data_IF_894044893232
#
_entry.id   IF_894044893232
#
_cell.length_a   1.000
_cell.length_b   1.000
_cell.length_c   1.000
_cell.angle_alpha   90.00
_cell.angle_beta   90.00
_cell.angle_gamma   90.00
#
_symmetry.space_group_name_H-M   'P 1'
#
loop_
_entity.id
_entity.type
_entity.pdbx_description
1 polymer ?
#
# COMPACT_ATOMS: atom_id res chain seq x y z
N UNK A 1 -19.85 2.82 -22.05
CA UNK A 1 -19.88 3.32 -20.44
C UNK A 1 -20.87 2.89 -19.56
N UNK A 2 -20.38 2.89 -18.75
CA UNK A 2 -21.89 2.72 -17.34
C UNK A 2 -22.19 3.51 -16.69
N UNK A 3 -22.88 3.19 -15.51
CA UNK A 3 -22.97 4.12 -14.67
C UNK A 3 -23.96 3.47 -13.97
N UNK A 4 -23.04 3.88 -12.24
CA UNK A 4 -23.12 3.21 -11.27
C UNK A 4 -23.98 4.15 -10.22
N UNK A 5 -25.19 4.14 -9.71
CA UNK A 5 -26.07 4.96 -8.76
C UNK A 5 -26.17 4.43 -7.29
N UNK A 6 -25.49 4.94 -6.38
CA UNK A 6 -25.70 4.79 -4.98
C UNK A 6 -26.44 5.33 -3.89
N UNK A 7 -27.41 4.92 -3.71
CA UNK A 7 -28.26 4.96 -3.00
C UNK A 7 -28.59 5.18 -1.11
N UNK A 8 -28.62 6.12 -0.30
CA UNK A 8 -28.66 6.49 0.51
C UNK A 8 -27.58 6.25 1.18
N UNK A 9 -26.37 6.92 0.22
CA UNK A 9 -24.65 7.44 1.09
C UNK A 9 -25.15 8.25 2.10
N UNK A 10 -24.43 8.43 2.74
CA UNK A 10 -24.25 8.80 4.42
C UNK A 10 -23.79 10.34 3.57
N UNK A 11 -24.17 11.41 4.69
CA UNK A 11 -23.50 13.17 3.71
C UNK A 11 -22.27 12.96 4.51
N UNK A 12 -21.93 12.45 5.73
CA UNK A 12 -20.12 12.87 6.01
C UNK A 12 -19.24 11.70 5.11
N UNK A 13 -20.03 10.85 4.49
CA UNK A 13 -19.00 10.17 3.20
C UNK A 13 -19.07 11.22 2.05
N UNK A 14 -20.15 11.72 1.94
CA UNK A 14 -20.08 12.70 0.44
C UNK A 14 -19.18 13.78 1.28
N UNK A 15 -19.16 14.38 2.34
CA UNK A 15 -17.94 15.45 2.48
C UNK A 15 -17.14 15.47 2.91
N UNK A 16 -16.19 14.13 3.06
CA UNK A 16 -15.04 13.30 3.08
C UNK A 16 -14.86 13.07 1.67
N UNK A 17 -15.41 12.81 1.01
CA UNK A 17 -14.80 12.75 -0.61
C UNK A 17 -14.94 14.00 -1.56
N UNK A 18 -15.29 14.49 -1.18
CA UNK A 18 -15.37 16.29 -1.57
C UNK A 18 -14.52 16.76 -1.36
N UNK A 19 -13.58 16.61 0.03
CA UNK A 19 -12.70 17.21 0.71
C UNK A 19 -11.32 16.47 -0.06
N UNK A 20 -11.37 14.96 0.03
CA UNK A 20 -10.45 14.26 -0.83
C UNK A 20 -10.22 15.12 -2.32
N UNK A 21 -11.06 14.54 -2.91
CA UNK A 21 -11.19 15.15 -4.37
C UNK A 21 -10.89 16.74 -4.48
N UNK A 22 -11.05 17.37 -3.64
CA UNK A 22 -10.19 18.76 -3.25
C UNK A 22 -8.61 18.75 -3.33
N UNK A 23 -8.08 17.89 -2.36
CA UNK A 23 -7.03 17.68 -2.15
C UNK A 23 -5.82 17.20 -3.63
N UNK A 24 -6.82 15.97 -3.96
CA UNK A 24 -6.35 15.82 -5.33
C UNK A 24 -6.46 16.45 -6.12
N UNK A 25 -7.04 17.67 -6.55
CA UNK A 25 -6.94 18.44 -7.61
C UNK A 25 -7.74 17.82 -8.54
N UNK A 26 -8.55 17.00 -8.54
CA UNK A 26 -9.84 16.20 -8.62
C UNK A 26 -11.32 16.51 -9.24
N UNK A 27 -12.08 16.52 -9.55
CA UNK A 27 -13.42 16.56 -9.53
C UNK A 27 -14.06 15.65 -8.48
N UNK A 28 -15.60 15.82 -8.24
CA UNK A 28 -15.34 14.53 -6.88
C UNK A 28 -16.25 13.04 -8.08
N UNK A 29 -16.35 13.43 -9.49
CA UNK A 29 -16.52 12.02 -10.29
C UNK A 29 -15.18 11.45 -10.20
N UNK A 30 -14.29 12.05 -10.69
CA UNK A 30 -13.06 11.81 -11.29
C UNK A 30 -11.96 11.01 -9.91
N UNK A 31 -12.66 11.20 -8.68
CA UNK A 31 -12.13 11.06 -7.43
C UNK A 31 -12.96 9.29 -7.12
N UNK A 32 -13.94 9.65 -7.59
CA UNK A 32 -14.78 8.16 -7.20
C UNK A 32 -14.16 7.27 -7.77
N UNK A 33 -14.43 7.77 -9.23
CA UNK A 33 -13.72 6.50 -10.81
C UNK A 33 -12.47 6.13 -10.06
N UNK A 34 -11.47 6.99 -9.62
CA UNK A 34 -10.23 6.57 -9.43
C UNK A 34 -10.53 5.64 -8.07
N UNK A 35 -11.08 5.57 -7.20
CA UNK A 35 -11.57 5.20 -6.27
C UNK A 35 -11.96 3.97 -6.65
N UNK A 36 -12.98 3.60 -7.19
CA UNK A 36 -13.58 2.25 -7.64
C UNK A 36 -12.81 1.30 -8.82
N UNK A 37 -11.91 2.35 -9.19
CA UNK A 37 -10.73 1.44 -10.27
C UNK A 37 -9.73 0.34 -9.70
N UNK A 38 -9.69 1.42 -8.54
CA UNK A 38 -8.29 1.10 -7.50
C UNK A 38 -8.90 -0.39 -6.69
N UNK A 39 -10.30 0.00 -6.17
CA UNK A 39 -10.96 -1.18 -5.28
C UNK A 39 -11.76 -2.24 -6.15
N UNK A 40 -11.52 -2.28 -7.55
CA UNK A 40 -11.27 -3.06 -8.93
C UNK A 40 -10.68 -3.93 -8.92
N UNK A 41 -9.84 -2.90 -9.19
CA UNK A 41 -8.01 -3.30 -9.35
C UNK A 41 -7.31 -4.16 -8.43
N UNK A 42 -8.22 -4.31 -7.13
CA UNK A 42 -7.75 -4.25 -5.97
C UNK A 42 -8.60 -5.81 -5.43
N UNK A 43 -7.60 -6.92 -6.44
CA UNK A 43 -7.78 -8.15 -6.52
C UNK A 43 -7.60 -8.70 -5.12
N UNK A 44 -7.09 -8.26 -3.92
CA UNK A 44 -7.05 -8.67 -2.53
C UNK A 44 -6.21 -10.24 -2.59
N UNK A 45 -6.98 -11.45 -3.12
CA UNK A 45 -6.95 -12.27 -3.48
C UNK A 45 -5.71 -12.70 -4.25
N UNK A 46 -5.73 -12.10 -5.45
CA UNK A 46 -4.37 -12.07 -6.24
C UNK A 46 -2.99 -11.04 -5.80
N UNK A 47 -3.53 -9.82 -4.71
CA UNK A 47 -2.09 -9.04 -4.47
C UNK A 47 -1.53 -10.46 -3.24
N UNK A 48 -2.69 -10.99 -2.77
CA UNK A 48 -1.86 -11.70 -1.22
C UNK A 48 -1.65 -12.91 -2.18
N UNK A 49 -1.48 -13.64 -2.93
CA UNK A 49 -0.93 -14.63 -3.88
C UNK A 49 0.41 -13.93 -4.42
N UNK A 50 0.64 -13.21 -4.94
CA UNK A 50 1.49 -12.45 -5.29
C UNK A 50 3.01 -11.86 -4.73
N UNK A 51 2.05 -11.59 -3.47
CA UNK A 51 3.11 -11.51 -2.17
C UNK A 51 3.45 -12.90 -1.56
N UNK A 52 2.54 -13.61 -1.22
CA UNK A 52 3.32 -14.69 -1.21
C UNK A 52 4.09 -16.00 -1.75
N UNK A 53 4.11 -15.97 -2.99
CA UNK A 53 5.01 -16.06 -4.35
C UNK A 53 6.13 -15.54 -3.93
N UNK A 54 6.31 -13.98 -3.61
CA UNK A 54 7.44 -13.26 -3.69
C UNK A 54 8.36 -13.67 -1.94
N UNK A 55 7.22 -13.91 -1.26
CA UNK A 55 7.95 -14.09 -0.06
C UNK A 55 8.45 -15.47 -0.15
N UNK A 56 7.94 -16.61 -0.45
CA UNK A 56 8.53 -18.20 -1.27
C UNK A 56 9.58 -17.75 -1.59
N UNK A 57 9.49 -17.21 -2.96
CA UNK A 57 11.00 -16.85 -3.46
C UNK A 57 12.09 -16.22 -2.83
N UNK A 58 11.80 -14.97 -1.87
CA UNK A 58 12.62 -14.64 -0.79
C UNK A 58 13.25 -15.38 0.15
N UNK A 59 12.42 -16.35 0.89
CA UNK A 59 12.88 -17.61 1.76
C UNK A 59 13.58 -18.20 1.26
N UNK A 60 13.39 -18.94 -0.16
CA UNK A 60 14.47 -19.64 -0.44
C UNK A 60 15.33 -19.20 -1.23
N UNK A 61 15.64 -18.23 -1.35
CA UNK A 61 16.90 -17.61 -1.53
C UNK A 61 17.71 -17.47 -0.58
N UNK A 62 17.13 -16.85 1.14
CA UNK A 62 17.71 -16.75 2.53
C UNK A 62 18.01 -18.04 3.14
N UNK A 63 17.45 -19.52 2.42
CA UNK A 63 17.17 -20.51 3.34
C UNK A 63 19.11 -20.33 3.31
N UNK A 64 19.10 -21.53 4.65
CA UNK A 64 20.35 -21.47 5.37
C UNK A 64 21.47 -20.33 5.50
N UNK A 65 21.03 -19.03 4.95
CA UNK A 65 21.62 -18.26 5.26
C UNK A 65 21.90 -17.63 6.87
N UNK A 66 22.81 -18.00 7.54
CA UNK A 66 23.52 -17.39 8.63
C UNK A 66 23.10 -16.10 8.97
N UNK A 67 22.19 -15.40 9.27
CA UNK A 67 22.08 -13.97 9.27
C UNK A 67 22.70 -12.97 10.64
N UNK A 68 23.56 -12.22 10.29
CA UNK A 68 23.96 -11.74 11.43
C UNK A 68 22.65 -11.18 12.66
N UNK A 69 23.05 -11.55 13.36
CA UNK A 69 21.84 -10.73 14.55
C UNK A 69 22.17 -9.72 14.49
N UNK A 70 20.77 -8.46 14.47
CA UNK A 70 20.63 -6.94 14.60
C UNK A 70 21.32 -6.04 15.16
N UNK A 71 21.81 -6.69 16.60
CA UNK A 71 22.21 -6.21 17.59
C UNK A 71 23.98 -5.92 17.42
N UNK A 72 24.67 -6.76 16.72
CA UNK A 72 25.42 -7.05 15.86
C UNK A 72 26.04 -5.38 15.28
N UNK A 73 25.26 -5.68 14.25
CA UNK A 73 25.05 -4.67 12.99
C UNK A 73 24.95 -3.32 13.49
N UNK A 74 23.84 -2.68 14.60
CA UNK A 74 23.76 -1.98 15.17
C UNK A 74 25.18 -1.46 15.94
N UNK A 75 25.67 -2.19 16.73
CA UNK A 75 26.67 -1.84 17.60
C UNK A 75 27.71 -1.50 16.51
N UNK A 76 28.27 -2.30 15.43
CA UNK A 76 29.34 -1.55 14.47
C UNK A 76 29.02 -0.26 13.81
N UNK A 77 27.32 -0.34 13.71
CA UNK A 77 27.28 1.49 13.12
C UNK A 77 27.28 2.50 13.81
N UNK A 78 27.00 2.18 15.01
CA UNK A 78 27.48 2.86 16.18
C UNK A 78 28.70 3.01 16.49
N UNK A 79 29.20 2.45 16.77
CA UNK A 79 30.78 2.49 16.99
C UNK A 79 32.10 2.97 16.09
N UNK A 80 31.29 2.63 14.53
CA UNK A 80 32.09 2.81 13.32
C UNK A 80 32.09 4.41 13.37
N UNK A 81 31.22 5.21 14.06
CA UNK A 81 31.28 6.48 14.33
C UNK A 81 31.24 7.46 12.86
N UNK A 82 30.08 7.94 12.16
CA UNK A 82 29.65 9.12 11.35
C UNK A 82 31.46 9.51 11.24
N UNK A 83 32.37 9.11 10.12
CA UNK A 83 33.36 10.11 9.83
C UNK A 83 32.94 11.44 8.99
N UNK A 84 32.99 12.23 9.88
CA UNK A 84 32.93 13.57 9.19
C UNK A 84 34.24 13.66 7.82
#
# INVERSE_FOLDING_TARGET
MATVNVRRLDDDVVSRLKRRASSNNRSLESEVRHILEGAAADDLEARRDAFRLLASRLRARTAGTRQTPSEVLIREDRSSGHRD
#
